data_IF_495305017828
#
_entry.id   IF_495305017828
#
_cell.length_a   1.000
_cell.length_b   1.000
_cell.length_c   1.000
_cell.angle_alpha   90.00
_cell.angle_beta   90.00
_cell.angle_gamma   90.00
#
_symmetry.space_group_name_H-M   'P 1'
#
loop_
_entity.id
_entity.type
_entity.pdbx_description
1 polymer ?
#
# COMPACT_ATOMS: atom_id res chain seq x y z
N UNK A 1 4.04 -7.68 -24.44
CA UNK A 1 3.00 -7.81 -23.30
C UNK A 1 2.11 -6.73 -23.45
N UNK A 2 0.37 -6.45 -23.71
CA UNK A 2 -0.01 -5.39 -23.89
C UNK A 2 -1.13 -5.48 -21.98
N UNK A 3 -1.35 -4.67 -21.31
CA UNK A 3 -1.73 -4.53 -19.90
C UNK A 3 -2.45 -3.31 -19.82
N UNK A 4 -4.26 -3.46 -19.61
CA UNK A 4 -5.13 -2.11 -19.22
C UNK A 4 -4.87 -2.23 -17.67
N UNK A 5 -3.97 -1.21 -16.61
CA UNK A 5 -4.44 -0.89 -15.45
C UNK A 5 -6.06 -0.26 -15.48
N UNK A 6 -6.83 -0.42 -14.65
CA UNK A 6 -8.01 0.26 -14.32
C UNK A 6 -8.36 0.50 -12.83
N UNK A 7 -8.01 1.49 -12.52
CA UNK A 7 -8.19 1.86 -10.95
C UNK A 7 -9.22 2.92 -10.59
N UNK A 8 -9.58 3.12 -9.30
CA UNK A 8 -10.49 4.23 -9.16
C UNK A 8 -9.57 5.00 -7.55
N UNK A 9 -8.29 4.67 -7.60
CA UNK A 9 -7.42 4.81 -6.64
C UNK A 9 -6.12 5.34 -7.51
N UNK A 10 -6.09 6.68 -7.97
CA UNK A 10 -5.19 7.05 -8.32
C UNK A 10 -4.71 8.34 -7.90
N UNK A 11 -3.60 8.93 -8.01
CA UNK A 11 -3.34 10.50 -7.48
C UNK A 11 -3.71 11.23 -8.27
N UNK A 12 -4.20 12.81 -8.13
CA UNK A 12 -4.95 13.89 -9.03
C UNK A 12 -4.12 15.03 -8.02
N UNK A 13 -4.30 16.32 -8.69
CA UNK A 13 -4.06 17.24 -8.14
C UNK A 13 -4.81 17.71 -6.94
N UNK A 14 -6.59 17.36 -6.87
CA UNK A 14 -7.20 17.62 -6.02
C UNK A 14 -6.81 16.91 -4.94
N UNK A 15 -6.90 15.57 -5.02
CA UNK A 15 -6.53 13.87 -4.16
C UNK A 15 -5.22 13.54 -4.54
N UNK A 16 -4.16 14.19 -3.92
CA UNK A 16 -2.82 13.47 -4.30
C UNK A 16 -1.86 12.30 -3.38
N UNK A 17 -2.90 12.22 -2.09
CA UNK A 17 -2.92 11.14 -1.28
C UNK A 17 -3.61 9.71 -1.57
N UNK A 18 -4.05 10.40 -3.15
CA UNK A 18 -5.18 8.59 -3.60
C UNK A 18 -4.27 7.73 -3.89
N UNK A 19 -4.20 6.63 -3.79
CA UNK A 19 -3.31 5.84 -4.15
C UNK A 19 -2.04 5.73 -5.24
N UNK A 20 -1.01 6.30 -4.35
CA UNK A 20 0.14 6.64 -4.47
C UNK A 20 0.91 4.91 -5.47
N UNK A 21 0.55 4.02 -4.34
CA UNK A 21 1.06 2.93 -4.58
C UNK A 21 0.51 1.95 -6.02
N UNK A 22 -0.75 2.55 -6.30
CA UNK A 22 -1.50 2.48 -7.96
C UNK A 22 -0.07 2.91 -8.92
N UNK A 23 0.08 4.39 -8.53
CA UNK A 23 1.11 4.74 -9.45
C UNK A 23 2.11 4.26 -9.36
N UNK A 24 2.91 3.91 -8.49
CA UNK A 24 3.90 3.09 -8.10
C UNK A 24 4.44 1.91 -9.29
N UNK A 25 3.29 1.56 -9.03
CA UNK A 25 3.25 0.00 -9.78
C UNK A 25 3.49 0.42 -11.58
N UNK A 26 2.23 0.99 -11.77
CA UNK A 26 2.19 1.70 -12.94
C UNK A 26 3.47 2.38 -13.60
N UNK A 27 4.27 2.68 -12.92
CA UNK A 27 6.06 3.33 -13.65
C UNK A 27 7.15 2.41 -13.22
N UNK A 28 6.41 1.86 -12.39
CA UNK A 28 7.39 0.14 -12.13
C UNK A 28 7.23 -0.55 -13.10
N UNK A 29 6.25 -1.08 -13.70
CA UNK A 29 5.48 -2.22 -15.11
C UNK A 29 6.15 -1.33 -16.38
N UNK A 30 5.82 0.33 -16.42
CA UNK A 30 6.38 0.84 -17.67
C UNK A 30 7.60 0.68 -17.88
N UNK A 31 8.70 1.37 -16.65
CA UNK A 31 10.51 0.95 -16.99
C UNK A 31 10.60 -0.23 -17.09
N UNK A 32 10.36 -1.43 -16.47
CA UNK A 32 10.86 -2.55 -17.22
C UNK A 32 10.53 -3.11 -18.77
N UNK A 33 9.95 -1.87 -19.77
CA UNK A 33 10.14 -2.30 -21.04
C UNK A 33 9.52 -3.36 -21.98
N UNK A 34 9.02 -4.73 -21.23
CA UNK A 34 8.96 -5.68 -21.62
C UNK A 34 7.40 -5.72 -21.65
N UNK A 35 6.44 -4.80 -21.23
CA UNK A 35 4.69 -4.67 -20.96
C UNK A 35 4.66 -3.26 -21.51
N UNK A 36 3.41 -2.92 -22.29
CA UNK A 36 2.76 -1.76 -22.53
C UNK A 36 1.79 -1.57 -21.62
N UNK A 37 2.02 -0.39 -21.31
CA UNK A 37 0.77 -0.50 -20.08
C UNK A 37 0.38 0.91 -20.22
N UNK A 38 -1.44 0.10 -20.21
CA UNK A 38 -2.31 1.73 -20.32
C UNK A 38 -3.02 1.75 -19.30
N UNK A 39 -3.44 3.04 -18.48
CA UNK A 39 -3.74 3.21 -17.51
C UNK A 39 -5.31 3.57 -18.01
N UNK A 40 -6.27 3.07 -17.13
CA UNK A 40 -7.90 3.57 -17.14
C UNK A 40 -8.36 4.12 -15.66
N UNK A 41 -8.07 5.48 -15.25
CA UNK A 41 -8.20 6.17 -14.30
C UNK A 41 -9.35 6.66 -13.93
N UNK A 42 -10.58 6.51 -12.64
CA UNK A 42 -11.55 7.30 -12.13
C UNK A 42 -11.82 7.87 -10.94
N UNK A 43 -12.86 8.81 -10.65
CA UNK A 43 -13.23 8.83 -9.97
C UNK A 43 -13.67 8.31 -8.77
N UNK A 44 -13.80 7.80 -7.37
CA UNK A 44 -14.03 7.01 -6.50
C UNK A 44 -15.56 7.54 -6.40
N UNK A 45 -16.50 6.72 -5.98
CA UNK A 45 -17.96 7.13 -5.65
C UNK A 45 -19.01 5.78 -6.35
N UNK A 46 -20.04 6.01 -5.90
CA UNK A 46 -21.31 4.82 -6.33
C UNK A 46 -21.52 5.30 -8.08
N UNK A 47 -21.82 6.32 -8.27
CA UNK A 47 -22.41 6.82 -9.83
C UNK A 47 -21.01 7.09 -10.89
N UNK A 48 -19.95 6.96 -10.47
CA UNK A 48 -18.97 6.65 -11.47
C UNK A 48 -18.41 5.46 -11.83
N UNK A 49 -18.96 4.26 -11.02
CA UNK A 49 -18.94 3.05 -11.88
C UNK A 49 -19.46 2.52 -13.01
N UNK A 50 -21.02 3.17 -13.25
CA UNK A 50 -21.64 2.61 -14.48
C UNK A 50 -21.35 3.46 -15.45
N UNK A 51 -20.94 5.02 -15.00
CA UNK A 51 -19.77 5.52 -16.33
C UNK A 51 -18.33 5.32 -16.60
N UNK A 52 -17.88 4.62 -15.73
CA UNK A 52 -16.61 3.87 -15.98
C UNK A 52 -16.37 2.45 -16.74
N UNK A 53 -17.41 1.66 -16.75
CA UNK A 53 -18.09 0.76 -17.45
C UNK A 53 -18.56 1.13 -18.85
N UNK A 54 -19.14 2.18 -19.20
CA UNK A 54 -19.66 2.60 -20.59
C UNK A 54 -18.44 3.29 -21.10
N UNK A 55 -17.41 4.27 -20.11
CA UNK A 55 -16.25 4.71 -21.14
C UNK A 55 -15.67 3.37 -21.52
N UNK A 56 -15.01 2.19 -20.70
CA UNK A 56 -14.10 1.10 -20.46
C UNK A 56 -14.52 0.65 -22.23
N UNK A 57 -15.87 0.31 -22.04
CA UNK A 57 -16.63 -0.16 -23.46
C UNK A 57 -16.33 0.51 -24.68
N UNK A 58 -16.42 1.95 -24.38
CA UNK A 58 -16.26 2.29 -25.57
C UNK A 58 -15.11 2.56 -26.15
N UNK A 59 -13.95 2.80 -24.77
CA UNK A 59 -12.39 3.13 -25.50
C UNK A 59 -11.71 1.40 -25.64
N UNK A 60 -12.18 0.52 -24.97
CA UNK A 60 -11.42 -0.59 -25.21
C UNK A 60 -12.24 -1.93 -25.63
N UNK A 61 -13.64 -1.72 -25.90
CA UNK A 61 -14.52 -2.96 -26.06
C UNK A 61 -14.40 -3.71 -27.72
N UNK A 62 -13.26 -3.08 -28.39
CA UNK A 62 -13.38 -3.87 -29.31
C UNK A 62 -11.36 -3.97 -29.54
N UNK A 63 -10.78 -3.70 -28.41
CA UNK A 63 -9.42 -3.67 -28.25
C UNK A 63 -8.72 -5.25 -27.58
N UNK A 64 -7.45 -5.81 -27.86
CA UNK A 64 -7.18 -7.00 -27.55
C UNK A 64 -6.13 -6.52 -26.44
N UNK A 65 -6.15 -6.52 -25.07
CA UNK A 65 -5.11 -6.77 -24.05
C UNK A 65 -5.14 -7.99 -23.82
N UNK A 66 -3.69 -8.83 -23.65
CA UNK A 66 -3.13 -9.57 -22.80
C UNK A 66 -3.46 -10.43 -21.31
N UNK A 67 -3.63 -8.89 -20.79
CA UNK A 67 -4.43 -8.46 -19.61
C UNK A 67 -5.12 -7.63 -18.91
N UNK A 68 -6.24 -7.47 -18.17
CA UNK A 68 -6.54 -6.29 -17.34
C UNK A 68 -6.59 -6.54 -16.24
N UNK A 69 -5.75 -5.49 -15.62
CA UNK A 69 -4.93 -5.66 -14.11
C UNK A 69 -6.00 -4.41 -13.19
N UNK A 70 -7.09 -5.24 -12.47
CA UNK A 70 -7.65 -4.22 -11.54
C UNK A 70 -7.20 -3.56 -10.43
N UNK A 71 -7.67 -2.88 -9.99
CA UNK A 71 -6.95 -2.43 -8.42
C UNK A 71 -8.58 -2.06 -7.42
N UNK A 72 -8.69 -2.57 -6.63
CA UNK A 72 -9.78 -2.64 -5.31
C UNK A 72 -10.97 -3.33 -6.43
N UNK A 73 -11.63 -4.34 -5.72
CA UNK A 73 -12.81 -5.23 -6.11
C UNK A 73 -13.94 -4.50 -6.79
N UNK A 74 -14.29 -3.57 -6.06
CA UNK A 74 -15.72 -2.90 -6.33
C UNK A 74 -15.33 -2.88 -8.00
N UNK A 75 -13.78 -2.04 -8.52
CA UNK A 75 -13.52 -1.84 -9.96
C UNK A 75 -13.81 -3.26 -10.68
N UNK A 76 -13.44 -4.09 -10.40
CA UNK A 76 -14.03 -5.50 -10.81
C UNK A 76 -15.42 -5.05 -12.24
N UNK A 77 -16.20 -5.01 -11.32
CA UNK A 77 -17.45 -4.91 -12.37
C UNK A 77 -17.57 -3.77 -13.34
N UNK A 78 -17.23 -2.74 -13.37
CA UNK A 78 -16.81 -2.08 -14.95
C UNK A 78 -16.05 -2.76 -15.43
N UNK A 79 -14.98 -3.26 -15.01
CA UNK A 79 -14.01 -4.09 -16.24
C UNK A 79 -14.95 -5.08 -16.69
N UNK A 80 -15.75 -5.80 -15.82
CA UNK A 80 -16.64 -6.95 -16.64
C UNK A 80 -18.22 -6.52 -17.72
N UNK A 81 -18.42 -5.70 -16.91
CA UNK A 81 -19.71 -5.05 -17.54
C UNK A 81 -19.44 -4.60 -18.71
N UNK A 82 -18.02 -4.16 -19.64
CA UNK A 82 -17.29 -3.90 -20.36
C UNK A 82 -16.73 -5.37 -21.39
N UNK A 83 -16.93 -5.89 -20.85
CA UNK A 83 -16.47 -7.52 -21.64
C UNK A 83 -14.40 -7.62 -21.72
N UNK A 84 -14.12 -6.64 -20.54
CA UNK A 84 -12.64 -6.96 -20.25
C UNK A 84 -11.83 -8.27 -19.53
N UNK A 85 -11.17 -9.13 -20.74
CA UNK A 85 -11.16 -10.36 -20.32
C UNK A 85 -8.96 -10.17 -20.59
N UNK A 86 -8.67 -11.18 -20.18
CA UNK A 86 -8.16 -11.99 -18.48
C UNK A 86 -8.16 -11.02 -17.83
N UNK A 87 -9.14 -11.33 -16.57
CA UNK A 87 -9.43 -10.72 -15.59
C UNK A 87 -8.45 -10.79 -14.14
N UNK A 88 -7.26 -9.75 -13.76
CA UNK A 88 -6.15 -10.13 -12.86
C UNK A 88 -7.35 -8.78 -11.67
N UNK A 89 -7.36 -9.22 -10.26
CA UNK A 89 -8.24 -8.05 -9.68
C UNK A 89 -7.22 -8.04 -8.15
N UNK A 90 -6.34 -7.03 -8.06
CA UNK A 90 -5.34 -7.32 -7.01
C UNK A 90 -6.72 -6.33 -5.80
N UNK A 91 -6.71 -6.94 -4.43
CA UNK A 91 -7.67 -6.72 -2.94
C UNK A 91 -6.53 -6.16 -2.54
N UNK A 92 -7.07 -4.59 -1.96
CA UNK A 92 -6.14 -3.83 -1.16
C UNK A 92 -6.25 -3.94 0.57
N UNK A 93 -7.62 -4.70 0.90
CA UNK A 93 -7.65 -4.31 2.40
C UNK A 93 -9.31 -4.31 2.52
N UNK A 94 -9.55 -2.95 2.18
CA UNK A 94 -11.05 -2.58 1.72
C UNK A 94 -12.32 -3.16 0.93
N UNK A 95 -11.63 -3.89 0.17
CA UNK A 95 -12.44 -4.58 -0.75
C UNK A 95 -13.17 -5.73 -0.04
N UNK A 96 -12.30 -6.16 1.23
CA UNK A 96 -13.05 -7.25 2.17
C UNK A 96 -13.21 -6.73 3.42
N UNK A 97 -12.76 -6.37 3.75
CA UNK A 97 -12.75 -6.07 5.30
C UNK A 97 -13.54 -4.66 5.61
N UNK A 98 -13.88 -3.93 4.87
CA UNK A 98 -15.16 -2.68 4.84
C UNK A 98 -16.38 -3.62 4.39
N UNK A 99 -17.76 -3.49 5.28
CA UNK A 99 -19.05 -4.24 5.17
C UNK A 99 -19.30 -3.84 3.93
N UNK A 100 -19.48 -2.42 3.34
CA UNK A 100 -20.18 -1.82 1.92
C UNK A 100 -19.74 -1.73 0.70
N UNK A 101 -18.04 -1.95 1.16
CA UNK A 101 -17.83 -3.21 -0.44
C UNK A 101 -17.27 -4.61 -0.52
N UNK A 102 -17.05 -5.33 0.39
CA UNK A 102 -17.50 -6.80 0.96
C UNK A 102 -18.35 -7.50 -0.28
N UNK A 103 -19.49 -7.16 -0.03
CA UNK A 103 -21.43 -7.72 -0.48
C UNK A 103 -20.45 -7.86 -2.34
N UNK A 104 -20.29 -6.90 -2.71
CA UNK A 104 -19.96 -6.40 -4.15
C UNK A 104 -18.73 -7.06 -4.54
N UNK A 105 -17.42 -7.21 -3.83
CA UNK A 105 -16.67 -7.56 -4.53
C UNK A 105 -16.41 -8.96 -3.86
N UNK A 106 -16.91 -10.16 -2.91
CA UNK A 106 -17.42 -11.37 -3.08
C UNK A 106 -18.36 -11.59 -4.14
N UNK A 107 -19.28 -10.57 -4.94
CA UNK A 107 -20.47 -11.24 -5.84
C UNK A 107 -19.29 -11.39 -7.72
N UNK A 108 -18.28 -9.47 -7.50
CA UNK A 108 -17.21 -9.98 -8.66
C UNK A 108 -16.70 -11.65 -8.56
N UNK A 109 -16.30 -12.17 -7.19
CA UNK A 109 -14.89 -12.33 -7.15
C UNK A 109 -14.88 -14.21 -8.03
N UNK A 110 -16.43 -14.54 -8.28
CA UNK A 110 -16.24 -16.15 -9.35
C UNK A 110 -15.78 -15.40 -10.65
N UNK A 111 -15.73 -14.56 -11.07
CA UNK A 111 -15.50 -13.80 -12.23
C UNK A 111 -14.52 -12.84 -12.73
N UNK A 112 -13.77 -13.17 -11.65
CA UNK A 112 -11.94 -12.65 -11.75
C UNK A 112 -11.41 -14.14 -12.09
N UNK A 113 -10.54 -13.65 -13.67
CA UNK A 113 -9.53 -15.09 -13.92
C UNK A 113 -8.51 -15.36 -12.66
N UNK A 114 -7.50 -13.90 -12.38
CA UNK A 114 -6.81 -14.44 -11.12
C UNK A 114 -7.05 -13.09 -9.93
N UNK A 115 -7.78 -13.35 -8.83
CA UNK A 115 -7.52 -12.60 -7.43
C UNK A 115 -6.67 -12.88 -7.25
N UNK A 116 -6.24 -11.43 -6.45
CA UNK A 116 -4.82 -11.22 -5.95
C UNK A 116 -5.30 -10.75 -4.66
N UNK A 117 -3.87 -10.69 -3.66
CA UNK A 117 -4.11 -10.70 -2.42
C UNK A 117 -2.74 -9.28 -1.92
N UNK A 118 -2.38 -8.37 -1.58
CA UNK A 118 -1.56 -7.99 -1.37
C UNK A 118 -0.67 -7.99 -0.06
N UNK A 119 -0.97 -9.60 0.70
CA UNK A 119 -0.01 -9.77 1.83
C UNK A 119 -0.60 -11.27 1.91
N UNK A 120 0.31 -12.15 2.30
CA UNK A 120 -0.68 -13.19 2.44
C UNK A 120 -1.71 -13.51 3.76
N UNK A 121 -1.60 -12.57 4.58
CA UNK A 121 -2.06 -12.63 6.41
C UNK A 121 -3.27 -11.98 5.14
N UNK A 122 -4.04 -11.02 4.56
CA UNK A 122 -4.48 -11.07 3.94
C UNK A 122 -5.56 -11.64 3.26
N UNK A 123 -4.55 -12.80 2.40
CA UNK A 123 -5.16 -13.00 1.26
C UNK A 123 -6.69 -14.74 2.18
N UNK A 124 -6.06 -14.88 3.22
CA UNK A 124 -7.00 -15.96 4.10
C UNK A 124 -8.30 -14.75 4.22
N UNK A 125 -9.21 -13.70 3.61
CA UNK A 125 -10.03 -13.41 3.94
C UNK A 125 -10.77 -13.44 2.46
N UNK A 126 -9.86 -14.07 1.51
CA UNK A 126 -10.74 -14.76 0.35
C UNK A 126 -11.28 -16.11 0.61
N UNK A 127 -12.54 -16.20 0.36
CA UNK A 127 -13.03 -17.16 0.06
C UNK A 127 -12.77 -18.16 -0.31
N UNK A 128 -12.32 -19.44 -0.06
CA UNK A 128 -11.60 -20.71 -0.72
C UNK A 128 -9.84 -20.34 -1.02
N UNK A 129 -9.32 -19.34 -0.57
CA UNK A 129 -7.58 -19.47 -1.00
C UNK A 129 -7.48 -20.05 -0.60
N UNK A 130 -6.22 -20.72 -1.29
CA UNK A 130 -5.19 -21.91 -1.37
C UNK A 130 -6.13 -23.13 -0.85
N UNK A 131 -7.45 -23.58 -0.91
CA UNK A 131 -8.65 -24.62 -1.14
C UNK A 131 -9.02 -25.07 -2.56
N UNK A 132 -10.11 -23.83 -2.78
CA UNK A 132 -10.91 -24.36 -4.06
C UNK A 132 -10.36 -22.99 -5.20
N UNK A 133 -9.57 -21.87 -4.27
CA UNK A 133 -9.44 -20.80 -5.03
C UNK A 133 -7.82 -20.55 -5.36
N UNK A 134 -7.21 -20.38 -6.65
CA UNK A 134 -5.98 -19.59 -6.65
C UNK A 134 -6.09 -17.94 -6.39
N UNK A 135 -5.33 -18.10 -5.33
CA UNK A 135 -4.82 -16.31 -5.23
C UNK A 135 -3.55 -15.93 -5.27
N UNK A 136 -3.28 -14.86 -6.24
CA UNK A 136 -2.10 -14.62 -6.23
C UNK A 136 -1.34 -13.64 -4.74
N UNK A 137 -0.21 -13.69 -4.35
CA UNK A 137 0.34 -12.60 -3.74
C UNK A 137 1.14 -11.80 -4.28
N UNK A 138 0.35 -10.46 -4.31
CA UNK A 138 0.93 -9.49 -5.38
C UNK A 138 1.22 -8.26 -4.01
N UNK A 139 2.34 -7.97 -3.49
CA UNK A 139 2.18 -7.11 -2.80
C UNK A 139 2.74 -6.14 -3.23
N UNK A 140 1.82 -4.93 -2.69
CA UNK A 140 2.18 -3.57 -2.86
C UNK A 140 3.95 -3.32 -2.68
N UNK A 141 4.60 -2.06 -3.82
CA UNK A 141 5.57 -1.88 -3.63
C UNK A 141 5.77 -0.52 -3.38
N UNK A 142 7.41 -0.28 -2.41
CA UNK A 142 8.01 0.65 -1.94
C UNK A 142 8.66 1.43 -3.14
N UNK A 143 9.14 2.50 -3.89
CA UNK A 143 9.78 3.30 -4.62
C UNK A 143 11.08 3.40 -3.98
N UNK A 144 12.11 2.91 -3.80
CA UNK A 144 12.99 3.16 -3.11
C UNK A 144 14.36 4.57 -3.66
N UNK A 145 13.99 5.38 -4.30
CA UNK A 145 14.50 6.32 -5.16
C UNK A 145 13.77 7.26 -4.25
N UNK A 146 12.40 7.56 -4.03
CA UNK A 146 11.62 8.39 -3.21
C UNK A 146 11.95 8.19 -1.65
N UNK A 147 11.64 7.10 -1.06
CA UNK A 147 12.37 6.83 -0.30
C UNK A 147 13.31 6.43 0.11
N UNK A 148 14.19 7.29 0.94
CA UNK A 148 15.46 7.10 1.36
C UNK A 148 15.82 7.77 1.77
N UNK A 149 17.13 7.47 3.15
CA UNK A 149 17.76 8.36 4.35
C UNK A 149 17.79 9.93 3.60
N UNK A 150 17.04 10.38 4.50
CA UNK A 150 17.46 12.15 4.22
C UNK A 150 18.05 12.46 5.54
N UNK A 151 19.36 13.67 5.85
CA UNK A 151 19.23 13.70 7.10
C UNK A 151 18.12 14.55 7.70
N UNK A 152 18.15 14.29 8.86
CA UNK A 152 16.88 14.44 9.63
C UNK A 152 16.94 15.92 9.79
N UNK A 153 17.80 17.09 9.73
CA UNK A 153 17.95 18.32 10.33
C UNK A 153 17.83 18.94 9.02
N UNK A 154 17.89 18.42 7.49
CA UNK A 154 17.39 19.01 6.47
C UNK A 154 15.42 18.59 6.21
N UNK A 155 15.38 17.33 6.97
CA UNK A 155 14.08 17.25 6.97
C UNK A 155 12.76 17.95 7.90
N UNK A 156 13.20 18.34 8.63
CA UNK A 156 12.48 19.30 9.71
C UNK A 156 12.72 20.41 9.24
N UNK A 157 13.78 20.88 8.43
CA UNK A 157 14.23 22.57 8.41
C UNK A 157 13.07 22.74 7.06
N UNK A 158 12.89 21.80 6.07
CA UNK A 158 11.69 21.49 5.46
C UNK A 158 10.27 21.55 5.77
N UNK A 159 10.36 21.22 6.79
CA UNK A 159 8.65 21.08 7.45
C UNK A 159 8.73 21.89 8.03
N UNK A 160 9.28 23.25 8.75
CA UNK A 160 9.56 24.11 9.52
C UNK A 160 9.32 23.35 11.06
N UNK A 161 9.79 22.14 11.36
CA UNK A 161 9.83 21.93 12.76
C UNK A 161 10.80 21.92 13.34
N UNK A 162 11.26 21.56 14.53
CA UNK A 162 12.31 22.27 15.68
C UNK A 162 12.66 21.24 15.44
N UNK A 163 14.66 21.55 15.45
CA UNK A 163 15.45 20.75 15.19
C UNK A 163 15.75 20.08 16.15
N UNK A 164 15.69 20.33 17.74
CA UNK A 164 15.80 19.88 18.65
C UNK A 164 14.62 19.07 19.34
N UNK A 165 13.55 19.11 19.28
CA UNK A 165 12.45 17.96 19.68
C UNK A 165 12.64 16.30 18.81
N UNK A 166 12.26 15.46 19.70
CA UNK A 166 11.80 13.88 19.97
C UNK A 166 10.33 14.35 18.87
N UNK A 167 10.68 13.42 17.78
CA UNK A 167 9.15 13.52 17.10
C UNK A 167 8.57 12.06 16.92
N UNK A 168 7.25 11.66 16.92
CA UNK A 168 6.96 10.35 16.27
C UNK A 168 6.09 10.28 15.29
N UNK A 169 5.66 9.80 14.20
CA UNK A 169 5.01 9.55 13.28
C UNK A 169 4.35 9.01 12.91
N UNK A 170 2.89 9.61 13.31
CA UNK A 170 1.74 8.31 12.64
C UNK A 170 1.27 8.78 11.46
N UNK A 171 1.68 7.79 10.70
CA UNK A 171 1.44 8.08 8.93
C UNK A 171 0.10 7.83 8.46
N UNK A 172 -0.63 8.11 9.12
CA UNK A 172 -2.38 7.92 8.59
C UNK A 172 -2.97 9.34 8.47
N UNK A 173 -4.04 9.25 8.23
CA UNK A 173 -5.15 10.14 8.16
C UNK A 173 -5.80 9.56 9.93
N UNK A 174 -5.85 10.69 11.13
CA UNK A 174 -6.43 10.73 12.12
C UNK A 174 -7.72 10.08 12.26
N UNK A 175 -8.70 10.13 11.16
CA UNK A 175 -9.98 10.01 10.88
C UNK A 175 -10.48 8.71 10.43
N UNK A 176 -9.40 7.32 10.45
CA UNK A 176 -9.88 6.36 9.88
C UNK A 176 -9.17 5.16 10.96
N UNK A 177 -10.45 4.18 11.64
CA UNK A 177 -10.83 4.24 13.25
C UNK A 177 -9.75 3.02 13.04
N UNK A 178 -9.95 2.44 11.81
CA UNK A 178 -8.98 0.85 11.91
C UNK A 178 -7.40 1.18 11.73
N UNK A 179 -7.29 2.28 11.86
CA UNK A 179 -5.60 2.43 12.23
C UNK A 179 -5.17 3.07 13.52
N UNK A 180 -6.32 3.50 14.58
CA UNK A 180 -5.85 3.46 15.75
C UNK A 180 -4.97 4.75 16.08
N UNK A 181 -5.13 5.98 15.86
CA UNK A 181 -4.73 7.34 16.29
C UNK A 181 -4.87 7.43 17.82
N UNK A 182 -5.68 6.62 18.42
CA UNK A 182 -5.84 7.08 19.53
C UNK A 182 -4.77 5.93 20.64
N UNK A 183 -3.91 4.63 20.39
CA UNK A 183 -3.19 4.42 20.40
C UNK A 183 -1.59 4.64 20.20
N UNK A 184 -1.52 5.43 18.88
CA UNK A 184 -0.67 5.95 18.48
C UNK A 184 -0.12 6.92 19.51
N UNK A 185 -1.56 8.07 19.90
CA UNK A 185 -1.56 9.28 21.21
C UNK A 185 -1.14 8.34 22.29
N UNK A 186 -1.49 7.43 22.79
CA UNK A 186 -0.98 6.80 24.00
C UNK A 186 0.72 6.22 24.19
N UNK A 187 0.92 5.37 22.95
CA UNK A 187 2.43 5.68 22.77
C UNK A 187 3.01 6.46 22.95
N UNK A 188 2.61 7.81 22.46
CA UNK A 188 3.54 8.97 22.32
C UNK A 188 3.76 9.58 23.54
N UNK A 189 2.84 9.67 24.70
CA UNK A 189 2.55 10.06 25.31
C UNK A 189 2.84 11.84 25.74
N UNK A 190 3.74 12.11 25.94
CA UNK A 190 4.10 13.94 26.03
C UNK A 190 4.96 14.25 25.17
N UNK A 191 5.10 13.33 23.97
CA UNK A 191 6.48 13.52 22.72
C UNK A 191 5.13 13.58 21.30
N UNK A 192 5.64 14.82 21.17
CA UNK A 192 5.14 15.63 19.65
C UNK A 192 4.47 14.19 18.69
N UNK A 193 3.60 14.44 18.47
CA UNK A 193 3.32 13.37 17.37
C UNK A 193 2.58 14.21 15.78
N UNK A 194 3.64 14.05 15.37
CA UNK A 194 3.53 14.07 13.60
C UNK A 194 2.23 12.92 12.92
N UNK A 195 1.83 13.78 12.29
CA UNK A 195 0.10 13.11 11.41
C UNK A 195 0.25 13.32 10.09
N UNK A 196 0.10 12.24 8.81
CA UNK A 196 -0.24 12.45 7.70
C UNK A 196 -1.82 12.57 7.18
N UNK A 197 -2.62 13.35 6.99
CA UNK A 197 -3.27 13.65 6.43
C UNK A 197 -3.49 14.40 5.50
N UNK A 198 -3.27 13.66 4.06
CA UNK A 198 -3.80 14.70 2.97
C UNK A 198 -2.20 14.62 2.10
N UNK A 199 -1.05 14.31 3.27
CA UNK A 199 0.11 15.46 2.54
C UNK A 199 0.22 14.31 1.29
N UNK A 200 1.05 15.18 0.25
CA UNK A 200 1.43 14.50 -0.93
C UNK A 200 2.52 13.35 -0.81
N UNK A 201 2.25 12.26 -2.00
CA UNK A 201 3.63 11.36 -1.83
C UNK A 201 5.20 11.62 -1.57
N UNK A 202 5.19 12.98 -2.12
CA UNK A 202 6.99 13.57 -2.64
C UNK A 202 7.19 13.85 -1.56
N UNK A 203 6.39 14.42 -0.60
CA UNK A 203 6.44 15.04 1.16
C UNK A 203 6.68 13.81 2.20
N UNK A 204 6.47 13.06 2.08
CA UNK A 204 6.11 11.96 2.86
C UNK A 204 7.37 11.42 3.10
N UNK A 205 8.51 10.93 2.19
CA UNK A 205 9.50 10.70 2.75
C UNK A 205 10.42 11.85 4.04
N UNK A 206 9.67 13.06 4.13
CA UNK A 206 10.43 14.36 4.82
C UNK A 206 9.81 13.88 5.70
N UNK A 207 8.43 13.89 6.17
CA UNK A 207 8.07 13.64 7.65
C UNK A 207 8.25 12.32 8.21
N UNK A 208 8.89 11.02 7.22
CA UNK A 208 9.19 9.95 8.05
C UNK A 208 10.67 10.02 8.42
N UNK A 209 12.00 10.84 7.44
CA UNK A 209 13.03 11.07 8.38
C UNK A 209 12.87 12.71 9.05
N UNK A 210 12.29 13.22 9.36
CA UNK A 210 12.17 13.62 10.17
C UNK A 210 11.62 13.63 11.80
N UNK A 211 11.25 12.33 11.76
CA UNK A 211 10.71 11.50 12.87
C UNK A 211 11.36 10.61 13.67
N UNK A 212 11.71 10.10 14.44
CA UNK A 212 12.46 9.79 16.13
C UNK A 212 12.32 7.84 15.28
N UNK A 213 11.15 7.98 15.35
CA UNK A 213 10.44 6.42 15.30
C UNK A 213 8.67 7.01 14.05
N UNK A 214 8.47 5.67 13.41
CA UNK A 214 7.17 5.81 12.95
C UNK A 214 6.44 4.47 13.56
N UNK A 215 5.21 4.93 14.16
CA UNK A 215 4.32 4.55 14.60
C UNK A 215 2.85 3.84 14.25
N UNK A 216 2.56 2.72 14.16
CA UNK A 216 1.69 2.18 13.14
C UNK A 216 0.65 1.03 14.04
N UNK A 217 -0.03 1.42 15.06
CA UNK A 217 -0.66 0.34 16.10
C UNK A 217 -2.32 -0.03 15.08
N UNK A 218 -2.19 -0.46 13.74
CA UNK A 218 -3.23 -0.54 13.60
C UNK A 218 -3.71 -1.70 14.11
N UNK A 219 -5.43 -1.57 13.67
CA UNK A 219 -6.16 -2.90 13.95
C UNK A 219 -5.94 -4.27 13.07
N UNK A 220 -5.91 -3.30 11.49
CA UNK A 220 -6.01 -3.88 10.35
C UNK A 220 -5.31 -3.29 9.20
N UNK A 221 -4.87 -4.17 8.27
CA UNK A 221 -3.83 -3.76 7.14
C UNK A 221 -3.99 -4.98 5.82
N UNK A 222 -4.55 -4.17 4.90
CA UNK A 222 -3.95 -5.13 3.76
C UNK A 222 -2.37 -5.02 3.79
N UNK A 223 -1.35 -4.16 3.55
CA UNK A 223 -0.19 -4.51 3.08
C UNK A 223 0.23 -4.08 4.37
N UNK A 224 0.23 -2.58 4.72
CA UNK A 224 0.93 -1.38 6.00
C UNK A 224 2.18 -1.04 5.24
N UNK A 225 1.92 -0.10 4.25
CA UNK A 225 3.63 0.08 3.18
C UNK A 225 4.12 1.26 3.80
N UNK A 226 3.55 1.90 4.93
CA UNK A 226 4.22 2.93 5.97
C UNK A 226 5.53 2.35 6.68
N UNK A 227 5.34 0.57 7.38
CA UNK A 227 6.62 0.58 8.41
C UNK A 227 7.93 0.55 6.76
N UNK A 228 7.61 -0.29 5.75
CA UNK A 228 8.02 -0.50 4.82
C UNK A 228 8.93 0.93 4.47
N UNK A 229 8.56 1.64 3.78
CA UNK A 229 8.38 3.21 3.68
C UNK A 229 9.74 3.42 5.01
N UNK A 230 9.48 3.63 6.27
CA UNK A 230 9.75 3.79 6.70
C UNK A 230 11.41 3.35 7.08
N UNK A 231 11.61 1.76 6.74
CA UNK A 231 12.66 0.85 6.79
C UNK A 231 13.47 1.41 5.65
N UNK A 232 12.83 1.46 4.52
CA UNK A 232 13.41 2.39 3.21
C UNK A 232 14.52 3.56 3.48
N UNK A 233 13.77 4.62 5.04
CA UNK A 233 14.32 5.72 4.64
C UNK A 233 15.57 5.20 6.15
N UNK A 234 15.40 4.07 6.58
CA UNK A 234 16.28 3.87 7.56
C UNK A 234 15.85 3.86 9.34
N UNK A 235 14.64 4.46 9.80
CA UNK A 235 14.17 5.32 10.65
C UNK A 235 13.35 3.96 10.76
N UNK A 236 13.37 3.93 12.30
CA UNK A 236 12.68 3.18 13.42
C UNK A 236 11.32 2.94 13.47
N UNK A 237 10.80 1.73 12.92
CA UNK A 237 9.24 1.06 13.12
C UNK A 237 8.43 0.34 13.76
N UNK A 238 7.19 0.68 14.52
CA UNK A 238 6.87 -0.17 15.12
C UNK A 238 5.19 -0.57 14.88
N UNK A 239 5.30 -1.50 14.85
CA UNK A 239 3.99 -2.29 14.16
C UNK A 239 3.11 -2.92 14.69
N UNK A 240 1.76 -3.52 14.89
CA UNK A 240 1.00 -4.14 15.36
C UNK A 240 1.12 -5.39 14.29
N UNK A 241 1.13 -7.09 14.74
CA UNK A 241 0.92 -7.55 13.73
C UNK A 241 -0.09 -7.87 12.88
N UNK A 242 -0.34 -6.89 12.23
CA UNK A 242 -1.14 -6.88 10.53
C UNK A 242 -0.78 -6.71 9.42
N UNK A 243 -1.18 -7.48 8.46
CA UNK A 243 -0.75 -7.33 6.69
C UNK A 243 0.44 -7.55 6.77
N UNK A 244 1.29 -7.16 6.41
CA UNK A 244 3.10 -7.39 5.86
C UNK A 244 3.64 -7.17 7.41
N UNK A 245 3.44 -6.04 8.27
CA UNK A 245 4.24 -5.86 9.11
C UNK A 245 5.15 -6.99 10.00
N UNK A 246 4.59 -8.36 10.76
CA UNK A 246 5.70 -9.22 10.98
C UNK A 246 6.68 -9.71 9.93
N UNK A 247 6.67 -9.58 8.68
CA UNK A 247 7.21 -9.81 7.68
C UNK A 247 8.75 -9.10 7.06
N UNK A 248 7.88 -7.49 7.22
CA UNK A 248 8.62 -6.56 6.88
C UNK A 248 9.52 -5.87 7.64
N UNK A 249 9.52 -5.94 9.15
CA UNK A 249 10.05 -5.46 10.26
C UNK A 249 10.94 -6.90 10.72
N UNK A 250 11.40 -7.89 10.40
CA UNK A 250 12.14 -9.13 11.06
C UNK A 250 13.18 -9.15 10.41
N UNK A 251 14.45 -9.01 11.71
CA UNK A 251 15.56 -8.88 11.20
C UNK A 251 16.32 -7.05 11.28
N UNK A 252 15.18 -6.14 11.75
CA UNK A 252 15.48 -5.10 11.89
C UNK A 252 15.79 -4.37 12.80
N UNK A 253 16.86 -4.53 13.83
CA UNK A 253 17.09 -4.33 14.99
C UNK A 253 16.75 -2.68 15.39
N UNK A 254 16.07 -2.26 16.66
CA UNK A 254 15.51 -0.84 16.72
C UNK A 254 14.08 -0.90 16.29
N UNK A 255 13.44 -1.60 15.30
CA UNK A 255 12.39 -2.10 14.60
C UNK A 255 11.90 -2.99 15.41
N UNK A 256 10.03 -3.02 16.09
CA UNK A 256 9.19 -4.02 16.39
C UNK A 256 7.95 -3.97 15.78
N UNK A 257 7.76 -5.54 15.55
CA UNK A 257 6.19 -5.67 15.46
C UNK A 257 6.18 -6.41 16.37
N UNK A 258 4.63 -6.05 17.16
CA UNK A 258 4.53 -6.57 18.59
C UNK A 258 2.97 -5.86 18.71
N UNK A 259 2.11 -7.15 19.52
CA UNK A 259 0.92 -6.99 19.91
C UNK A 259 0.69 -5.14 20.55
N UNK A 260 -0.23 -4.80 20.82
CA UNK A 260 -0.67 -3.59 21.37
C UNK A 260 -0.52 -3.57 22.67
N UNK A 261 0.17 -2.97 23.33
CA UNK A 261 0.12 -2.80 25.00
C UNK A 261 0.94 -1.72 24.98
N UNK A 262 0.43 -0.64 25.47
CA UNK A 262 1.06 0.72 26.05
C UNK A 262 2.01 0.91 26.56
N UNK A 263 2.11 0.37 27.61
CA UNK A 263 3.47 0.60 28.34
C UNK A 263 5.07 -0.32 27.86
N UNK A 264 4.81 -1.23 27.30
CA UNK A 264 5.19 -2.18 26.56
C UNK A 264 5.87 -1.42 24.98
N UNK A 265 4.92 -0.43 24.28
CA UNK A 265 5.29 0.43 23.47
C UNK A 265 6.05 1.47 24.04
N UNK A 266 5.42 1.81 24.57
CA UNK A 266 6.56 3.29 25.60
C UNK A 266 8.05 2.99 25.65
N UNK A 267 7.75 1.69 26.19
CA UNK A 267 9.14 0.91 26.59
C UNK A 267 9.93 0.93 25.16
N UNK A 268 9.75 0.26 24.68
CA UNK A 268 10.23 0.05 23.25
C UNK A 268 10.90 1.10 22.45
N UNK A 269 9.84 2.80 22.44
CA UNK A 269 9.87 4.05 21.75
C UNK A 269 11.21 4.80 22.56
N UNK A 270 11.48 4.30 23.51
CA UNK A 270 12.11 5.16 24.76
C UNK A 270 13.38 5.43 24.65
N UNK A 271 14.49 4.31 23.64
CA UNK A 271 15.30 4.70 23.06
C UNK A 271 15.56 5.41 21.83
N UNK A 272 14.70 5.18 21.32
CA UNK A 272 14.68 6.31 20.35
C UNK A 272 14.17 7.68 20.37
N UNK A 273 13.23 8.24 21.39
CA UNK A 273 12.88 9.35 21.69
C UNK A 273 14.70 9.92 22.52
N UNK A 274 14.96 9.03 23.41
CA UNK A 274 16.12 10.32 23.59
C UNK A 274 17.14 10.06 22.97
N UNK A 275 16.97 9.27 21.64
CA UNK A 275 18.56 9.45 21.10
C UNK A 275 18.20 10.43 20.00
N UNK A 276 18.82 11.40 19.46
CA UNK A 276 19.39 12.75 18.49
C UNK A 276 18.76 12.85 17.16
N UNK A 277 19.01 11.27 16.80
CA UNK A 277 19.35 10.94 15.10
C UNK A 277 19.28 9.46 15.15
N UNK A 278 18.10 8.56 15.75
CA UNK A 278 17.98 6.96 15.74
C UNK A 278 17.34 6.36 14.76
N UNK A 279 18.46 5.73 13.94
CA UNK A 279 18.43 5.30 12.31
C UNK A 279 18.57 3.55 12.72
N UNK A 280 18.32 2.60 11.45
CA UNK A 280 18.41 1.42 11.66
C UNK A 280 18.66 1.03 10.36
N UNK A 281 18.96 -0.32 10.52
CA UNK A 281 19.51 -0.87 9.23
C UNK A 281 17.83 -1.58 7.97
N UNK A 282 17.31 -0.55 8.22
CA UNK A 282 16.25 -0.80 7.31
C UNK A 282 16.26 -0.97 5.84
N UNK A 283 16.76 -0.44 5.34
CA UNK A 283 16.96 -0.86 4.04
C UNK A 283 17.13 -2.01 2.79
N UNK A 284 17.95 -2.84 3.23
CA UNK A 284 18.26 -4.35 3.20
C UNK A 284 16.75 -5.22 2.86
N UNK A 285 16.16 -4.57 4.24
CA UNK A 285 14.55 -5.35 4.47
C UNK A 285 13.54 -5.05 3.47
N UNK A 286 13.82 -3.60 3.30
CA UNK A 286 12.46 -3.07 2.51
C UNK A 286 12.75 -3.25 0.78
N UNK A 287 14.18 -3.65 0.48
CA UNK A 287 14.65 -4.19 -1.62
C UNK A 287 13.39 -5.30 -1.66
N UNK A 288 12.96 -6.28 -0.28
CA UNK A 288 12.53 -7.37 -1.22
C UNK A 288 11.03 -6.78 -1.17
N UNK A 289 9.97 -5.78 -0.77
CA UNK A 289 9.82 -4.69 -1.30
C UNK A 289 9.30 -3.55 -1.98
N UNK A 290 10.66 -3.56 -3.34
CA UNK A 290 11.08 -2.50 -3.77
C UNK A 290 9.81 -2.32 -5.09
N UNK A 291 9.46 -1.29 -5.68
CA UNK A 291 8.95 -1.33 -6.96
C UNK A 291 8.60 -2.18 -8.02
N UNK A 292 10.66 -2.21 -8.40
CA UNK A 292 10.83 -3.14 -9.33
C UNK A 292 10.53 -4.67 -9.08
N UNK A 293 10.32 -4.82 -7.99
CA UNK A 293 10.41 -6.70 -7.71
C UNK A 293 9.20 -6.79 -7.67
N UNK A 294 8.01 -5.35 -6.64
CA UNK A 294 6.58 -6.09 -7.24
C UNK A 294 6.12 -6.03 -8.65
N UNK A 295 6.71 -5.23 -9.86
CA UNK A 295 6.11 -4.92 -10.89
C UNK A 295 6.82 -6.75 -11.58
N UNK A 296 8.11 -7.19 -11.00
CA UNK A 296 8.57 -8.85 -11.29
C UNK A 296 7.07 -9.24 -11.33
N UNK A 297 7.32 -9.43 -9.70
CA UNK A 297 6.36 -10.47 -9.69
C UNK A 297 4.58 -10.05 -9.90
N UNK A 298 4.10 -9.16 -10.24
CA UNK A 298 3.18 -9.11 -10.95
C UNK A 298 3.29 -9.36 -12.74
N UNK A 299 4.24 -9.04 -13.37
CA UNK A 299 4.07 -9.96 -14.47
C UNK A 299 4.55 -11.40 -14.46
N UNK A 300 4.98 -12.00 -14.05
CA UNK A 300 5.18 -13.32 -13.78
C UNK A 300 4.08 -14.19 -13.13
N UNK A 301 2.71 -13.37 -12.65
CA UNK A 301 1.69 -13.55 -12.06
C UNK A 301 1.14 -13.47 -13.62
N UNK A 302 0.88 -12.84 -14.21
CA UNK A 302 0.11 -11.96 -15.23
C UNK A 302 0.63 -13.21 -16.87
N UNK A 303 2.03 -14.04 -16.95
CA UNK A 303 2.11 -14.73 -17.74
C UNK A 303 1.72 -16.05 -17.02
N UNK A 304 1.69 -16.47 -16.03
CA UNK A 304 1.40 -17.79 -15.35
C UNK A 304 -0.03 -17.83 -15.62
N UNK A 305 -0.81 -16.63 -15.49
CA UNK A 305 -2.50 -16.94 -16.21
C UNK A 305 -2.62 -17.24 -17.16
N UNK A 306 -1.41 -15.96 -18.30
CA UNK A 306 -1.84 -16.55 -19.75
C UNK A 306 -1.26 -18.14 -20.58
N UNK A 307 -0.58 -18.53 -19.69
CA UNK A 307 0.13 -19.83 -19.93
C UNK A 307 -0.82 -20.76 -19.57
N UNK A 308 -1.55 -20.47 -18.74
CA UNK A 308 -2.36 -21.66 -18.18
C UNK A 308 -4.04 -21.78 -19.44
N UNK A 309 -3.81 -20.95 -19.80
CA UNK A 309 -5.24 -20.45 -20.84
C UNK A 309 -4.95 -20.72 -21.97
N UNK A 310 -3.38 -21.18 -22.54
CA UNK A 310 -3.01 -21.48 -23.75
C UNK A 310 -3.22 -22.79 -24.11
#
# INVERSE_FOLDING_TARGET
MRALVVTNMYPTPERPASGPFVRDQVEALRRRGDVEVELFAFPAGTRNYPRAARELRRRYGGEAFDVVHVHFGLVAWPALLAGLHPLVVTLHGNDLLHPRSRPATLGALPFMDLPAAVSRAFSENVPGAGRTRRVAILPCGVDLTRFRRIPRAEARERLGLDAGGPYLLFPHDTSRPLKRFDRAQEAAGDVRLLTLGGVPAEEVPYWINAANAVVVPSQDEGMGLAVIEASACDVPAFGTPVGAHAVSLAGIDGSACMPWDRDAWRAALAPHVAARDPRVDGRAAAERFSADRMAARVVAAWRALLDEAA
#
